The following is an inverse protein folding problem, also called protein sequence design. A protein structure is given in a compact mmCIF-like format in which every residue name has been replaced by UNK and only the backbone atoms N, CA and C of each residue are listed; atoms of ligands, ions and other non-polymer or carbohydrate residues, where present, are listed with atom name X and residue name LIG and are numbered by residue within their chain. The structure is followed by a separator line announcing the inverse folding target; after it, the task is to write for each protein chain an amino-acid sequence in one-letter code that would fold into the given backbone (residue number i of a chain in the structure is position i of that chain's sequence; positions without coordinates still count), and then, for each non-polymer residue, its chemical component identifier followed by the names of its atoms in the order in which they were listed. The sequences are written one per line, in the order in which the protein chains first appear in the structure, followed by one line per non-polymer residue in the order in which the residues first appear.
data_IF_333141329709
#
_entry.id   IF_333141329709
#
_cell.length_a   1.000
_cell.length_b   1.000
_cell.length_c   1.000
_cell.angle_alpha   90.00
_cell.angle_beta   90.00
_cell.angle_gamma   90.00
#
_symmetry.space_group_name_H-M   'P 1'
#
loop_
_entity.id
_entity.type
_entity.pdbx_description
1 polymer ?
#
# COMPACT_ATOMS: atom_id res chain seq x y z
N UNK A 1 16.66 51.41 -24.74
CA UNK A 1 17.27 51.15 -23.28
C UNK A 1 16.45 50.36 -22.59
N UNK A 2 16.00 48.73 -22.66
CA UNK A 2 15.11 48.13 -21.79
C UNK A 2 15.58 47.64 -20.79
N UNK A 3 15.38 48.17 -19.36
CA UNK A 3 15.26 47.90 -18.31
C UNK A 3 14.92 46.70 -18.07
N UNK A 4 15.75 45.86 -17.70
CA UNK A 4 15.72 44.31 -17.47
C UNK A 4 15.24 43.86 -16.49
N UNK A 5 13.78 43.43 -16.73
CA UNK A 5 12.72 42.84 -15.49
C UNK A 5 13.77 42.15 -14.75
N UNK A 6 14.68 41.85 -13.33
CA UNK A 6 15.46 41.37 -12.30
C UNK A 6 14.26 40.71 -11.45
N UNK A 7 12.79 40.60 -11.55
CA UNK A 7 11.74 40.37 -10.63
C UNK A 7 11.36 38.76 -11.72
N UNK A 8 11.80 37.59 -10.26
CA UNK A 8 11.41 36.22 -11.41
C UNK A 8 10.12 36.08 -10.94
N UNK A 9 9.28 35.29 -11.53
CA UNK A 9 7.91 35.49 -11.78
C UNK A 9 8.18 33.86 -10.74
N UNK A 10 7.27 33.27 -9.36
CA UNK A 10 7.39 32.51 -9.07
C UNK A 10 6.94 31.48 -9.27
N UNK A 11 6.93 30.17 -9.57
CA UNK A 11 6.74 28.93 -9.77
C UNK A 11 5.80 28.30 -9.01
N UNK A 12 4.39 28.00 -9.56
CA UNK A 12 3.83 27.18 -8.31
C UNK A 12 3.28 26.03 -8.88
N UNK A 13 4.12 24.92 -7.57
CA UNK A 13 3.79 23.83 -7.89
C UNK A 13 2.66 23.25 -7.47
N UNK A 14 1.94 23.01 -8.22
CA UNK A 14 0.65 22.28 -8.33
C UNK A 14 0.22 21.19 -7.66
N UNK A 15 1.13 19.98 -7.24
CA UNK A 15 1.12 19.18 -7.19
C UNK A 15 1.85 18.04 -7.50
N UNK A 16 2.12 16.91 -6.66
CA UNK A 16 3.07 15.77 -7.11
C UNK A 16 1.93 14.71 -6.65
N UNK A 17 2.10 13.84 -7.91
CA UNK A 17 0.77 12.87 -7.60
C UNK A 17 1.34 11.03 -8.45
N UNK A 18 1.09 10.35 -7.88
CA UNK A 18 0.98 8.70 -8.37
C UNK A 18 -0.33 8.52 -9.49
N UNK A 19 0.20 8.37 -10.73
CA UNK A 19 -1.12 7.79 -11.88
C UNK A 19 -1.13 6.51 -11.75
N UNK A 20 -1.48 5.47 -10.29
CA UNK A 20 -1.31 4.20 -9.95
C UNK A 20 -1.34 3.23 -11.36
N UNK A 21 -0.65 3.16 -11.93
CA UNK A 21 -1.15 1.97 -13.10
C UNK A 21 -1.02 0.50 -12.84
N UNK A 22 -0.48 0.67 -11.42
CA UNK A 22 -0.13 -1.13 -11.19
C UNK A 22 -0.81 -1.34 -9.84
N UNK A 23 -1.15 -0.55 -8.84
CA UNK A 23 -1.50 -0.26 -7.09
C UNK A 23 -2.80 -0.40 -7.68
N UNK A 24 -3.16 -1.26 -6.70
CA UNK A 24 -4.66 -2.55 -6.72
C UNK A 24 -5.46 -0.62 -5.58
N UNK A 25 -5.63 -0.10 -5.02
CA UNK A 25 -5.87 0.52 -4.33
C UNK A 25 -6.17 1.97 -5.04
N UNK A 26 -4.99 2.08 -5.83
CA UNK A 26 -5.60 3.53 -6.66
C UNK A 26 -4.85 4.52 -5.92
N UNK A 27 -3.99 4.06 -4.93
CA UNK A 27 -3.65 5.76 -4.10
C UNK A 27 -3.20 6.59 -4.63
N UNK A 28 -3.09 7.62 -4.84
CA UNK A 28 -2.48 8.86 -5.81
C UNK A 28 -1.15 9.22 -4.80
N UNK A 29 -0.85 9.08 -3.53
CA UNK A 29 0.05 9.38 -2.73
C UNK A 29 0.65 7.70 -2.50
N UNK A 30 1.09 6.88 -3.38
CA UNK A 30 1.47 5.53 -2.95
C UNK A 30 2.03 5.39 -4.52
N UNK A 31 3.39 4.73 -5.21
CA UNK A 31 3.88 4.46 -6.50
C UNK A 31 4.28 2.97 -6.38
N UNK A 32 4.00 2.25 -7.21
CA UNK A 32 5.55 1.20 -6.91
C UNK A 32 5.98 1.41 -8.95
N UNK A 33 6.80 0.35 -8.85
CA UNK A 33 7.80 -0.11 -9.78
C UNK A 33 5.98 -0.21 -11.07
N UNK A 34 6.56 0.74 -11.99
CA UNK A 34 5.64 0.36 -13.68
C UNK A 34 4.37 2.07 -13.30
N UNK A 35 4.45 2.35 -12.19
CA UNK A 35 3.89 3.51 -12.12
C UNK A 35 4.23 4.89 -12.60
N UNK A 36 3.52 5.85 -13.18
CA UNK A 36 4.08 6.99 -13.65
C UNK A 36 3.55 7.94 -12.57
N UNK A 37 4.72 8.80 -12.05
CA UNK A 37 4.35 9.94 -11.29
C UNK A 37 4.28 11.52 -12.04
N UNK A 38 3.50 12.14 -11.89
CA UNK A 38 3.06 13.22 -12.54
C UNK A 38 3.45 14.38 -11.30
N UNK A 39 4.83 15.35 -11.84
CA UNK A 39 4.22 16.80 -11.23
C UNK A 39 4.24 17.88 -12.09
N UNK A 40 3.07 18.44 -11.70
CA UNK A 40 2.43 19.71 -12.22
C UNK A 40 2.80 21.06 -11.34
N UNK A 41 3.51 22.01 -12.45
CA UNK A 41 3.30 23.30 -12.13
C UNK A 41 3.28 24.45 -13.04
N UNK A 42 2.94 25.49 -12.98
CA UNK A 42 2.06 26.60 -12.89
C UNK A 42 3.40 27.67 -12.68
N UNK A 43 4.11 28.47 -13.83
CA UNK A 43 4.97 29.64 -13.75
C UNK A 43 4.42 30.98 -13.69
N UNK A 44 4.66 32.02 -13.19
CA UNK A 44 3.97 33.36 -13.19
C UNK A 44 4.10 33.80 -14.52
N UNK A 45 5.29 33.59 -15.33
CA UNK A 45 5.83 34.17 -16.53
C UNK A 45 6.32 33.12 -17.43
N UNK A 46 6.49 33.30 -18.80
CA UNK A 46 6.49 32.67 -19.71
C UNK A 46 7.92 32.08 -19.63
N UNK A 47 8.39 31.24 -19.34
CA UNK A 47 9.93 30.83 -19.12
C UNK A 47 10.40 30.30 -21.18
N UNK A 48 12.09 30.16 -20.15
CA UNK A 48 12.28 29.67 -21.66
C UNK A 48 12.61 28.37 -21.92
N UNK A 49 11.33 27.58 -22.81
CA UNK A 49 11.24 26.19 -22.56
C UNK A 49 12.65 24.74 -22.81
N UNK A 50 13.76 25.44 -23.36
CA UNK A 50 14.58 24.92 -23.61
C UNK A 50 15.40 24.30 -22.54
N UNK A 51 15.43 25.94 -21.32
CA UNK A 51 15.98 25.67 -19.97
C UNK A 51 15.50 24.94 -19.20
N UNK A 52 13.96 24.56 -19.29
CA UNK A 52 13.52 23.93 -18.22
C UNK A 52 13.80 22.40 -17.91
N UNK A 53 14.18 22.24 -16.82
CA UNK A 53 15.08 21.17 -16.44
C UNK A 53 13.91 20.13 -15.38
N UNK A 54 13.59 19.22 -15.52
CA UNK A 54 12.57 18.67 -14.10
C UNK A 54 13.15 17.15 -14.08
N UNK A 55 13.67 16.75 -12.69
CA UNK A 55 14.24 15.40 -11.84
C UNK A 55 12.76 14.98 -11.24
N UNK A 56 12.87 13.75 -11.54
CA UNK A 56 12.04 13.22 -9.79
C UNK A 56 12.87 12.18 -9.78
N UNK A 57 13.26 11.13 -8.52
CA UNK A 57 14.18 10.43 -7.78
C UNK A 57 15.33 10.68 -8.57
N UNK A 58 15.87 11.65 -8.98
CA UNK A 58 17.26 12.52 -9.60
C UNK A 58 17.26 11.91 -10.99
N UNK A 59 15.87 11.17 -11.29
CA UNK A 59 16.21 11.09 -12.99
C UNK A 59 15.37 11.94 -13.60
N UNK A 60 15.66 12.46 -14.98
CA UNK A 60 15.09 12.55 -15.66
C UNK A 60 13.89 12.18 -16.07
N UNK A 61 12.80 13.87 -16.95
CA UNK A 61 11.16 13.23 -16.80
C UNK A 61 11.39 13.33 -18.60
N UNK A 62 9.67 13.00 -18.50
CA UNK A 62 9.33 13.69 -19.48
C UNK A 62 8.32 14.99 -19.70
N UNK A 63 8.48 15.84 -20.44
CA UNK A 63 7.94 17.23 -19.62
C UNK A 63 6.57 17.51 -21.37
N UNK A 64 5.79 17.84 -21.10
CA UNK A 64 4.44 18.04 -21.67
C UNK A 64 3.62 19.53 -21.06
N UNK A 65 3.81 20.93 -21.98
CA UNK A 65 3.01 22.12 -21.52
C UNK A 65 1.40 22.13 -22.38
N UNK A 66 0.50 22.54 -21.64
CA UNK A 66 -1.13 22.76 -22.01
C UNK A 66 -0.84 24.11 -21.30
N UNK A 67 -1.70 25.40 -22.00
CA UNK A 67 -2.03 26.31 -21.66
C UNK A 67 -1.33 26.84 -20.23
N UNK A 68 -0.02 27.06 -20.71
CA UNK A 68 0.94 27.62 -19.31
C UNK A 68 0.84 26.83 -18.70
N UNK A 69 0.73 25.85 -18.44
CA UNK A 69 0.85 24.59 -16.99
C UNK A 69 1.58 23.79 -17.57
N UNK A 70 2.96 22.88 -17.20
CA UNK A 70 3.71 21.79 -17.25
C UNK A 70 3.13 20.74 -16.09
N UNK A 71 3.60 19.25 -17.49
CA UNK A 71 3.19 18.54 -16.24
C UNK A 71 4.40 18.04 -16.79
N UNK A 72 5.99 17.22 -15.71
CA UNK A 72 6.76 16.78 -15.68
C UNK A 72 6.32 14.89 -15.77
N UNK A 73 6.48 14.04 -15.90
CA UNK A 73 6.57 12.63 -16.17
C UNK A 73 7.61 11.70 -16.19
N UNK A 74 7.65 10.89 -14.67
CA UNK A 74 8.89 9.36 -15.05
C UNK A 74 7.54 8.46 -14.46
N UNK A 75 8.10 7.52 -15.40
CA UNK A 75 7.10 5.89 -15.13
C UNK A 75 8.51 5.38 -13.86
N UNK A 76 8.59 4.94 -13.09
CA UNK A 76 8.92 4.10 -12.18
C UNK A 76 9.34 2.90 -13.05
N UNK A 77 10.81 2.40 -12.60
CA UNK A 77 10.87 1.59 -12.65
C UNK A 77 11.00 0.13 -11.84
N UNK A 78 10.99 0.58 -10.47
CA UNK A 78 11.05 -0.14 -9.54
C UNK A 78 12.40 0.06 -8.75
N UNK A 79 13.77 0.53 -9.44
CA UNK A 79 14.96 0.74 -8.81
C UNK A 79 15.38 2.09 -8.30
N UNK A 80 14.49 2.74 -8.53
CA UNK A 80 14.69 3.83 -7.89
C UNK A 80 14.61 4.00 -6.32
N UNK A 81 15.69 4.70 -5.37
CA UNK A 81 15.15 4.76 -4.06
C UNK A 81 13.33 4.22 -3.40
N UNK A 82 13.61 3.55 -2.47
CA UNK A 82 12.34 3.89 -1.84
C UNK A 82 12.01 5.18 -0.59
N UNK A 83 11.02 5.11 -0.38
CA UNK A 83 10.43 6.52 0.35
C UNK A 83 9.75 7.59 -0.64
N UNK A 84 9.55 8.99 0.22
CA UNK A 84 9.12 10.11 -0.45
C UNK A 84 10.33 10.09 -1.63
N UNK A 85 9.24 10.49 -2.87
CA UNK A 85 9.83 10.96 -3.87
C UNK A 85 10.55 12.61 -4.05
N UNK A 86 12.18 12.32 -4.02
CA UNK A 86 12.40 13.55 -4.14
C UNK A 86 12.44 14.20 -5.47
N UNK A 87 12.10 15.92 -5.84
CA UNK A 87 12.03 16.09 -7.05
C UNK A 87 13.07 17.95 -7.24
N UNK A 88 13.64 17.94 -8.09
CA UNK A 88 13.80 19.41 -8.86
C UNK A 88 13.50 20.09 -9.64
N UNK A 89 13.20 21.63 -9.98
CA UNK A 89 13.14 21.92 -11.03
C UNK A 89 13.64 23.37 -11.39
N UNK A 90 14.45 23.14 -12.30
CA UNK A 90 15.40 24.16 -12.82
C UNK A 90 15.11 24.75 -13.73
N UNK A 91 14.90 26.38 -14.26
CA UNK A 91 14.18 26.85 -15.26
C UNK A 91 14.94 28.32 -15.22
N UNK A 92 14.56 28.93 -16.66
CA UNK A 92 15.13 30.46 -16.88
C UNK A 92 13.77 31.13 -17.47
N UNK A 93 13.93 32.58 -16.80
CA UNK A 93 13.18 33.16 -17.67
C UNK A 93 13.62 33.52 -19.07
N UNK A 94 12.32 33.96 -20.01
CA UNK A 94 12.97 34.22 -21.34
C UNK A 94 13.89 35.17 -21.93
N UNK A 95 14.21 35.87 -20.90
CA UNK A 95 15.80 36.91 -21.18
C UNK A 95 16.64 35.76 -20.96
N UNK A 96 16.51 34.57 -20.17
CA UNK A 96 17.91 34.08 -20.03
C UNK A 96 18.16 33.98 -18.71
N UNK A 97 17.83 34.76 -17.55
CA UNK A 97 17.58 34.65 -16.41
C UNK A 97 17.43 33.10 -15.91
N UNK A 98 18.36 32.95 -14.79
CA UNK A 98 18.38 31.94 -13.96
C UNK A 98 17.30 32.45 -12.68
N UNK A 99 16.31 31.39 -12.76
CA UNK A 99 15.36 30.99 -11.51
C UNK A 99 16.01 30.07 -10.25
N UNK A 100 15.11 30.38 -8.78
CA UNK A 100 15.49 29.61 -8.10
C UNK A 100 15.02 28.34 -8.25
N UNK A 101 15.72 27.30 -7.72
CA UNK A 101 15.63 26.19 -8.13
C UNK A 101 14.57 25.56 -7.08
N UNK A 102 13.33 24.79 -7.05
CA UNK A 102 12.12 24.55 -7.12
C UNK A 102 11.98 23.21 -6.41
N UNK A 103 11.85 22.64 -5.14
CA UNK A 103 12.46 21.25 -4.31
C UNK A 103 11.22 20.64 -3.39
N UNK A 104 10.16 21.81 -3.53
CA UNK A 104 8.62 21.54 -2.54
C UNK A 104 7.62 22.37 -3.55
N UNK A 105 6.58 20.93 -3.13
CA UNK A 105 5.08 21.79 -3.94
C UNK A 105 4.46 23.32 -3.03
N UNK A 106 3.42 23.32 -3.39
CA UNK A 106 2.52 24.38 -2.86
C UNK A 106 1.81 23.66 -1.59
N UNK A 107 1.35 23.13 -2.36
CA UNK A 107 0.17 22.23 -1.46
C UNK A 107 0.37 21.08 -0.72
N UNK A 108 1.77 20.95 -0.33
CA UNK A 108 2.17 19.85 0.58
C UNK A 108 2.11 18.46 -0.28
N UNK A 109 2.01 18.14 -1.09
CA UNK A 109 1.83 16.54 -1.78
C UNK A 109 2.84 16.35 -1.88
N UNK A 110 3.07 14.90 -1.36
CA UNK A 110 4.04 14.21 -2.01
C UNK A 110 4.08 12.70 -2.03
N UNK A 111 4.70 12.00 -2.97
CA UNK A 111 4.64 10.49 -3.58
C UNK A 111 5.31 9.67 -2.64
N UNK A 112 5.34 8.33 -1.86
CA UNK A 112 6.07 7.34 -1.58
C UNK A 112 5.89 6.78 -2.27
N UNK A 113 7.43 6.45 -2.88
CA UNK A 113 7.72 5.21 -3.82
C UNK A 113 8.04 3.99 -2.39
N UNK A 114 6.79 3.00 -2.65
CA UNK A 114 6.90 1.69 -1.92
C UNK A 114 7.42 0.37 -2.61
N UNK A 115 8.72 0.02 -2.30
CA UNK A 115 9.33 -1.65 -2.70
C UNK A 115 9.62 -2.46 -1.77
N UNK A 116 8.38 -2.20 -0.47
CA UNK A 116 8.63 -3.39 0.08
C UNK A 116 7.41 -3.83 -0.19
N UNK A 117 7.67 -5.57 -0.03
CA UNK A 117 6.16 -6.30 0.09
C UNK A 117 5.46 -5.83 1.52
N UNK A 118 4.59 -6.29 2.13
CA UNK A 118 4.10 -6.14 3.46
C UNK A 118 4.13 -7.45 3.82
N UNK A 119 4.49 -7.70 4.66
CA UNK A 119 4.23 -9.03 5.98
C UNK A 119 3.64 -9.11 7.45
N UNK A 120 3.39 -10.22 7.72
CA UNK A 120 2.49 -11.09 8.99
C UNK A 120 3.54 -10.98 10.22
N UNK A 121 3.70 -10.18 11.06
CA UNK A 121 4.60 -10.13 12.19
C UNK A 121 3.87 -10.66 13.19
N UNK A 122 2.49 -11.05 13.78
CA UNK A 122 2.03 -11.59 14.63
C UNK A 122 0.58 -12.59 13.60
N UNK A 123 0.57 -13.67 14.13
CA UNK A 123 -0.59 -14.75 13.74
C UNK A 123 -0.68 -15.73 14.61
N UNK A 124 -2.14 -15.57 15.10
CA UNK A 124 -2.22 -16.78 16.24
C UNK A 124 -3.88 -17.23 15.36
N UNK A 125 -4.32 -18.35 15.60
CA UNK A 125 -5.68 -19.36 15.66
C UNK A 125 -5.99 -18.95 17.02
N UNK A 126 -7.62 -19.06 17.38
CA UNK A 126 -8.04 -19.49 18.56
C UNK A 126 -9.55 -19.81 18.14
N UNK A 127 -10.15 -20.67 19.17
CA UNK A 127 -11.79 -20.42 19.22
C UNK A 127 -12.85 -20.01 20.21
N UNK A 128 -13.85 -19.78 19.98
CA UNK A 128 -14.46 -19.38 21.36
C UNK A 128 -15.31 -20.25 22.08
N UNK A 129 -14.55 -21.77 21.87
CA UNK A 129 -14.91 -23.14 22.76
C UNK A 129 -14.05 -22.75 24.58
N UNK A 130 -14.75 -23.07 25.62
CA UNK A 130 -14.14 -22.78 26.52
C UNK A 130 -12.83 -23.14 26.98
N UNK A 131 -12.03 -24.09 26.06
CA UNK A 131 -10.47 -24.79 25.77
C UNK A 131 -10.05 -23.92 24.36
N UNK A 132 -9.74 -22.87 24.49
CA UNK A 132 -9.55 -22.12 22.97
C UNK A 132 -9.04 -22.68 21.58
N UNK A 133 -8.30 -23.67 22.29
CA UNK A 133 -6.99 -24.77 21.65
C UNK A 133 -8.41 -25.69 20.56
N UNK A 134 -9.70 -25.81 21.15
CA UNK A 134 -10.52 -26.82 20.65
C UNK A 134 -11.74 -26.23 19.86
N UNK A 135 -12.14 -26.96 18.69
CA UNK A 135 -13.54 -26.42 18.80
C UNK A 135 -14.62 -27.87 17.87
N UNK A 136 -16.12 -27.17 18.32
CA UNK A 136 -17.12 -28.37 17.80
C UNK A 136 -17.87 -27.54 16.57
N UNK A 137 -19.22 -28.36 16.63
CA UNK A 137 -19.53 -27.88 15.88
C UNK A 137 -20.75 -26.56 15.87
N UNK A 138 -21.01 -25.57 15.31
CA UNK A 138 -21.79 -24.00 16.41
C UNK A 138 -20.63 -23.39 16.78
N UNK A 139 -19.19 -23.83 16.89
CA UNK A 139 -18.08 -22.57 17.63
C UNK A 139 -17.58 -21.81 16.75
N UNK A 140 -17.24 -20.61 17.01
CA UNK A 140 -16.64 -19.45 15.66
C UNK A 140 -14.79 -19.70 15.96
N UNK A 141 -14.15 -20.19 15.08
CA UNK A 141 -12.66 -19.94 15.18
C UNK A 141 -12.30 -18.97 14.69
N UNK A 142 -11.11 -18.04 15.11
CA UNK A 142 -10.50 -16.60 14.50
C UNK A 142 -9.39 -16.96 14.25
N UNK A 143 -8.88 -16.27 13.29
CA UNK A 143 -7.56 -16.19 12.84
C UNK A 143 -7.31 -14.53 13.24
N UNK A 144 -6.32 -14.33 14.12
CA UNK A 144 -6.16 -12.97 13.85
C UNK A 144 -4.55 -12.50 13.80
N UNK A 145 -4.42 -11.36 12.90
CA UNK A 145 -3.12 -11.26 12.89
C UNK A 145 -2.22 -9.80 12.87
N UNK A 146 -1.59 -9.24 12.92
CA UNK A 146 -0.92 -8.17 12.77
C UNK A 146 0.19 -8.11 11.60
N UNK A 147 0.12 -6.64 10.59
CA UNK A 147 1.00 -6.95 9.75
C UNK A 147 1.80 -5.48 9.69
N UNK A 148 2.99 -5.73 8.89
CA UNK A 148 4.00 -4.74 9.23
C UNK A 148 3.64 -3.33 8.67
N UNK A 149 2.33 -3.20 7.75
CA UNK A 149 1.65 -2.29 7.62
C UNK A 149 0.09 -2.50 7.07
N UNK A 150 -0.20 -1.14 6.56
CA UNK A 150 -1.76 -1.57 6.40
C UNK A 150 -2.05 -2.09 5.18
N UNK A 151 -2.65 -3.13 4.94
CA UNK A 151 -3.24 -4.25 3.58
C UNK A 151 -4.46 -3.87 3.14
N UNK A 152 -4.24 -4.01 2.00
CA UNK A 152 -5.43 -4.49 0.88
C UNK A 152 -5.72 -5.89 -0.11
N UNK A 153 -6.69 -6.11 -0.66
CA UNK A 153 -6.94 -7.22 -1.18
C UNK A 153 -6.63 -8.48 -0.16
N UNK A 154 -7.28 -8.12 1.05
CA UNK A 154 -7.09 -9.42 2.48
C UNK A 154 -8.23 -10.54 1.88
N UNK A 155 -7.52 -11.43 1.82
CA UNK A 155 -8.37 -12.58 1.34
C UNK A 155 -7.86 -13.85 2.56
N UNK A 156 -8.79 -14.77 3.52
CA UNK A 156 -8.75 -14.92 4.40
C UNK A 156 -9.19 -16.60 4.61
N UNK A 157 -8.42 -17.50 4.50
CA UNK A 157 -9.41 -19.35 4.70
C UNK A 157 -9.28 -19.76 5.79
N UNK A 158 -10.17 -20.47 6.83
CA UNK A 158 -10.16 -21.14 7.66
C UNK A 158 -10.82 -22.48 7.66
N UNK A 159 -10.54 -23.40 7.62
CA UNK A 159 -10.72 -24.96 6.96
C UNK A 159 -11.22 -25.20 5.66
N UNK A 160 -10.57 -24.32 5.24
CA UNK A 160 -10.25 -24.33 3.86
C UNK A 160 -11.47 -23.71 3.17
N UNK A 161 -12.64 -22.91 3.93
CA UNK A 161 -13.62 -22.10 3.58
C UNK A 161 -13.13 -20.17 3.49
N UNK A 162 -14.04 -19.47 2.51
CA UNK A 162 -13.25 -18.19 2.59
C UNK A 162 -14.06 -17.63 3.58
N UNK A 163 -13.49 -16.80 4.92
CA UNK A 163 -14.09 -16.29 5.64
C UNK A 163 -14.18 -14.50 5.29
N UNK A 164 -15.14 -14.09 5.97
CA UNK A 164 -14.93 -12.38 6.68
C UNK A 164 -13.83 -11.63 7.23
N UNK A 165 -13.67 -11.18 7.40
CA UNK A 165 -12.83 -10.28 8.32
C UNK A 165 -12.96 -8.71 8.45
N UNK A 166 -12.45 -8.63 9.86
CA UNK A 166 -12.95 -7.06 10.19
C UNK A 166 -11.48 -6.69 10.63
N UNK A 167 -11.20 -5.21 10.13
CA UNK A 167 -10.44 -4.74 10.56
C UNK A 167 -10.12 -4.06 12.04
N UNK A 168 -9.19 -4.50 13.17
CA UNK A 168 -9.40 -4.32 14.73
C UNK A 168 -8.79 -2.76 14.91
N UNK A 169 -7.93 -2.30 14.64
CA UNK A 169 -6.93 -1.43 14.72
C UNK A 169 -5.97 -1.19 14.05
N UNK A 170 -5.01 -0.71 13.03
CA UNK A 170 -3.98 0.17 12.96
C UNK A 170 -3.89 -1.25 12.10
N UNK A 171 -3.01 -1.82 11.26
CA UNK A 171 -2.41 -3.09 10.46
C UNK A 171 -2.74 -4.21 11.42
N UNK A 172 -3.67 -4.57 11.72
CA UNK A 172 -4.32 -5.54 12.91
C UNK A 172 -5.95 -5.73 12.09
N UNK A 173 -5.80 -7.14 11.65
CA UNK A 173 -7.04 -7.48 11.52
C UNK A 173 -7.43 -9.24 11.75
N UNK A 174 -8.61 -9.92 11.81
CA UNK A 174 -9.14 -10.63 12.43
C UNK A 174 -10.39 -11.42 11.59
N UNK A 175 -10.13 -12.47 10.67
CA UNK A 175 -11.13 -13.41 10.19
C UNK A 175 -11.57 -14.56 11.32
N UNK A 176 -12.64 -14.91 10.32
CA UNK A 176 -13.55 -15.58 11.71
C UNK A 176 -14.53 -16.66 10.62
N UNK A 177 -14.65 -18.14 10.80
CA UNK A 177 -15.37 -19.26 10.37
C UNK A 177 -16.13 -19.89 11.21
N UNK A 178 -17.63 -19.96 11.58
CA UNK A 178 -18.60 -20.70 12.34
C UNK A 178 -18.24 -22.80 11.90
N UNK A 179 -17.33 -23.32 12.92
CA UNK A 179 -17.58 -24.48 12.26
C UNK A 179 -18.68 -25.46 11.73
N UNK A 180 -18.74 -26.04 11.27
CA UNK A 180 -20.20 -26.96 10.80
C UNK A 180 -19.43 -28.52 11.01
N UNK A 181 -20.33 -29.27 10.15
CA UNK A 181 -20.59 -30.61 9.99
C UNK A 181 -19.65 -31.02 8.51
N UNK A 182 -19.56 -30.44 7.70
CA UNK A 182 -18.79 -29.91 6.21
C UNK A 182 -16.83 -30.38 6.69
N UNK A 183 -16.86 -29.99 7.76
CA UNK A 183 -15.63 -29.24 8.29
C UNK A 183 -14.74 -30.44 8.29
N UNK A 184 -13.59 -30.78 8.12
CA UNK A 184 -12.68 -31.73 8.51
C UNK A 184 -12.41 -31.97 9.59
N UNK A 185 -12.17 -32.86 10.18
CA UNK A 185 -11.79 -32.81 11.72
C UNK A 185 -10.29 -33.16 12.03
N UNK A 186 -10.10 -32.74 13.05
CA UNK A 186 -8.24 -32.29 13.54
C UNK A 186 -8.10 -30.99 13.31
N UNK A 187 -6.51 -30.89 13.00
CA UNK A 187 -5.78 -29.47 13.14
C UNK A 187 -6.81 -28.19 12.03
N UNK A 188 -7.31 -27.61 12.66
CA UNK A 188 -8.14 -26.44 11.54
C UNK A 188 -6.64 -25.75 10.90
N UNK A 189 -6.55 -25.71 9.42
CA UNK A 189 -5.76 -24.86 8.73
C UNK A 189 -6.20 -23.91 8.36
N UNK A 190 -5.59 -22.50 8.10
CA UNK A 190 -5.68 -21.39 7.87
C UNK A 190 -4.84 -20.87 6.33
N UNK A 191 -4.98 -19.92 5.60
CA UNK A 191 -4.56 -19.06 5.00
C UNK A 191 -5.09 -17.50 4.74
N UNK A 192 -3.83 -16.79 5.19
CA UNK A 192 -3.87 -15.25 4.55
C UNK A 192 -2.97 -15.22 3.29
N UNK A 193 -3.80 -14.51 2.10
CA UNK A 193 -3.42 -13.92 1.14
C UNK A 193 -3.54 -12.61 1.08
N UNK A 194 -2.61 -11.68 0.65
CA UNK A 194 -2.62 -9.92 1.09
C UNK A 194 -1.79 -9.17 0.41
N UNK A 195 -2.11 -7.89 -0.19
CA UNK A 195 -1.52 -7.21 -0.94
C UNK A 195 -1.25 -5.82 0.33
N UNK A 196 -0.30 -5.19 0.03
CA UNK A 196 -0.02 -3.57 0.76
C UNK A 196 -1.16 -3.17 -0.29
N UNK A 197 -1.09 -1.23 -0.17
CA UNK A 197 -1.88 -0.67 -0.76
C UNK A 197 -1.34 0.27 -2.17
N UNK A 198 0.14 -0.20 -2.49
CA UNK A 198 0.50 -0.37 -3.34
C UNK A 198 0.28 -1.61 -4.26
N UNK A 199 -0.36 -2.46 -3.77
CA UNK A 199 -0.53 -3.81 -4.46
C UNK A 199 0.99 -4.95 -4.53
N UNK A 200 1.89 -4.66 -4.04
CA UNK A 200 2.56 -5.23 -3.77
C UNK A 200 2.33 -6.52 -2.94
N UNK A 201 2.23 -8.01 -3.62
CA UNK A 201 2.19 -9.07 -2.80
C UNK A 201 3.05 -9.47 -1.62
N UNK A 202 2.22 -10.00 -0.33
CA UNK A 202 2.56 -10.46 0.60
C UNK A 202 3.05 -11.95 0.35
N UNK A 203 4.38 -12.47 1.37
CA UNK A 203 4.44 -13.88 1.74
C UNK A 203 2.59 -14.83 2.11
N UNK A 204 2.41 -15.67 1.46
CA UNK A 204 1.16 -16.36 2.07
C UNK A 204 1.63 -16.67 3.33
N UNK A 205 0.51 -16.84 4.59
CA UNK A 205 0.75 -16.87 6.12
C UNK A 205 -0.07 -18.17 6.23
N UNK A 206 0.08 -19.28 6.30
CA UNK A 206 -0.62 -20.53 6.83
C UNK A 206 -0.23 -21.38 7.90
N UNK A 207 0.87 -20.14 9.12
CA UNK A 207 1.32 -20.65 10.25
C UNK A 207 1.10 -19.97 11.24
N UNK A 208 1.00 -20.29 12.54
CA UNK A 208 0.63 -19.40 13.67
C UNK A 208 2.60 -18.65 13.86
N UNK A 209 2.73 -17.10 14.47
CA UNK A 209 3.76 -17.04 15.11
C UNK A 209 4.22 -17.72 16.61
N UNK A 210 2.76 -17.81 17.02
CA UNK A 210 3.20 -18.11 18.34
C UNK A 210 2.88 -19.30 19.07
N UNK A 211 2.26 -19.86 17.89
CA UNK A 211 2.40 -21.81 17.95
C UNK A 211 1.01 -22.01 18.56
N UNK A 212 0.33 -21.21 18.52
CA UNK A 212 -1.34 -21.75 18.88
C UNK A 212 -1.77 -22.73 17.42
N UNK A 213 -2.41 -23.59 18.05
CA UNK A 213 -3.50 -24.24 17.37
C UNK A 213 -4.95 -24.60 17.44
N UNK A 214 -5.86 -24.71 16.64
CA UNK A 214 -7.31 -25.28 17.30
C UNK A 214 -7.49 -26.46 16.70
N UNK A 215 -7.96 -27.61 17.15
CA UNK A 215 -8.54 -29.14 16.78
C UNK A 215 -10.30 -28.99 16.63
N UNK A 216 -10.43 -29.34 15.59
CA UNK A 216 -11.79 -29.74 15.55
C UNK A 216 -12.47 -31.11 15.34
N UNK A 217 -12.92 -31.55 16.48
CA UNK A 217 -13.67 -32.43 16.43
C UNK A 217 -15.36 -32.53 16.69
N UNK A 218 -15.82 -33.28 15.48
CA UNK A 218 -17.37 -33.18 15.41
C UNK A 218 -18.04 -34.07 16.15
N UNK A 219 -16.98 -35.35 16.68
CA UNK A 219 -17.72 -36.07 17.28
C UNK A 219 -17.71 -36.38 18.81
N UNK A 220 -18.45 -37.15 19.82
CA UNK A 220 -18.61 -36.85 20.93
C UNK A 220 -17.34 -37.72 20.79
N UNK A 221 -16.96 -37.75 22.38
CA UNK A 221 -15.56 -38.78 22.51
C UNK A 221 -16.46 -40.07 22.70
N UNK A 222 -16.07 -41.17 22.19
CA UNK A 222 -16.37 -42.43 21.99
C UNK A 222 -16.15 -43.55 23.64
N UNK A 223 -17.48 -42.96 24.80
CA UNK A 223 -17.47 -43.88 25.63
C UNK A 223 -18.50 -43.08 26.74
N UNK A 224 -19.98 -42.64 26.23
CA UNK A 224 -20.83 -42.18 27.19
C UNK A 224 -20.40 -43.37 28.66
N UNK A 225 -20.29 -44.02 29.55
CA UNK A 225 -20.15 -44.55 30.88
C UNK A 225 -21.72 -44.30 30.64
N UNK A 226 -22.26 -45.55 30.33
CA UNK A 226 -23.61 -46.53 30.69
C UNK A 226 -23.41 -47.44 32.48
N UNK A 227 -23.78 -46.11 33.08
CA UNK A 227 -23.59 -47.01 34.55
C UNK A 227 -25.00 -47.79 34.42
N UNK A 228 -25.00 -49.10 34.79
CA UNK A 228 -26.06 -50.12 34.59
C UNK A 228 -26.54 -50.28 36.14
#
# INVERSE_FOLDING_TARGET
IQLRDLTFGNIYVNGIVAGNNLNSANNTLIAIGGDNVYLTFTPEEPLLLDSIVVTIAGLATTLTESNGSYTATLTLTGSEPGGILEYTIDFKDRAGNPGIQVIATTDESSVNHDILPPEIEVASITSNNPDSSWAKVGDSVFVTFTASETLDNISITIAGVSSSYNELSGAKYQGYHVMDDSNDEGDIPFLITYTDLGGALGPDADTTTNNTNVKFENNPAPGDLFII
#
